data_IF_013189610665
#
_entry.id   IF_013189610665
#
_cell.length_a   1.000
_cell.length_b   1.000
_cell.length_c   1.000
_cell.angle_alpha   90.00
_cell.angle_beta   90.00
_cell.angle_gamma   90.00
#
_symmetry.space_group_name_H-M   'P 1'
#
loop_
_entity.id
_entity.type
_entity.pdbx_description
1 polymer ?
#
# COMPACT_ATOMS: atom_id res chain seq x y z
N UNK A 1 -6.05 21.75 -25.55
CA UNK A 1 -6.22 20.94 -23.78
C UNK A 1 -4.16 20.56 -23.98
N UNK A 2 -3.44 21.14 -22.96
CA UNK A 2 -2.55 20.39 -23.31
C UNK A 2 -2.36 18.65 -22.49
N UNK A 3 -1.51 18.00 -23.86
CA UNK A 3 -1.46 17.15 -23.56
C UNK A 3 -0.62 16.43 -22.14
N UNK A 4 -1.55 15.48 -21.67
CA UNK A 4 -1.34 15.11 -20.42
C UNK A 4 -0.43 13.86 -20.60
N UNK A 5 0.82 14.21 -20.44
CA UNK A 5 1.61 13.87 -20.42
C UNK A 5 2.22 13.22 -19.24
N UNK A 6 2.29 11.83 -19.37
CA UNK A 6 2.14 10.90 -17.55
C UNK A 6 4.18 10.60 -17.72
N UNK A 7 4.61 10.88 -17.11
CA UNK A 7 6.16 11.01 -17.16
C UNK A 7 6.47 9.25 -15.97
N UNK A 8 7.32 8.85 -17.08
CA UNK A 8 7.45 7.31 -17.13
C UNK A 8 9.17 7.09 -16.46
N UNK A 9 9.58 7.70 -15.98
CA UNK A 9 11.26 7.63 -15.51
C UNK A 9 11.52 6.12 -15.23
N UNK A 10 12.48 5.98 -16.25
CA UNK A 10 13.14 4.50 -16.82
C UNK A 10 14.88 4.90 -16.40
N UNK A 11 15.37 4.25 -15.65
CA UNK A 11 14.93 3.68 -14.35
C UNK A 11 14.57 4.62 -13.43
N UNK A 12 13.38 3.57 -12.76
CA UNK A 12 12.96 4.88 -11.56
C UNK A 12 13.82 4.61 -10.30
N UNK A 13 14.29 2.82 -10.40
CA UNK A 13 15.05 2.61 -9.42
C UNK A 13 16.83 3.08 -9.58
N UNK A 14 16.97 3.66 -8.13
CA UNK A 14 18.68 3.65 -8.67
C UNK A 14 19.19 2.46 -8.68
N UNK A 15 20.32 2.01 -9.25
CA UNK A 15 21.20 0.67 -9.05
C UNK A 15 21.18 -0.21 -7.68
N UNK A 16 21.29 0.61 -6.84
CA UNK A 16 21.42 0.58 -5.64
C UNK A 16 20.04 0.34 -4.99
N UNK A 17 19.26 0.61 -5.14
CA UNK A 17 17.64 -0.07 -4.73
C UNK A 17 17.38 -0.98 -5.12
N UNK A 18 17.86 -1.24 -6.85
CA UNK A 18 17.37 -2.20 -7.46
C UNK A 18 17.81 -3.17 -6.97
N UNK A 19 19.45 -3.60 -7.09
CA UNK A 19 20.33 -4.63 -5.97
C UNK A 19 19.21 -4.94 -5.03
N UNK A 20 19.13 -4.32 -3.71
CA UNK A 20 18.73 -3.96 -2.79
C UNK A 20 17.31 -4.94 -2.90
N UNK A 21 16.38 -4.49 -3.51
CA UNK A 21 15.39 -5.81 -3.83
C UNK A 21 15.55 -6.84 -4.49
N UNK A 22 16.54 -6.71 -5.53
CA UNK A 22 16.68 -8.14 -6.24
C UNK A 22 17.26 -9.49 -5.26
N UNK A 23 18.16 -8.83 -4.42
CA UNK A 23 18.70 -9.82 -3.33
C UNK A 23 17.50 -9.91 -2.18
N UNK A 24 17.17 -9.52 -1.58
CA UNK A 24 15.95 -9.28 -0.23
C UNK A 24 15.03 -9.14 -0.82
N UNK A 25 14.33 -8.97 -1.60
CA UNK A 25 12.97 -9.16 -2.34
C UNK A 25 11.78 -7.90 -1.54
N UNK A 26 12.63 -6.96 -1.14
CA UNK A 26 12.26 -5.22 -0.75
C UNK A 26 13.35 -4.14 -0.72
N UNK A 27 12.59 -2.77 -0.73
CA UNK A 27 13.42 -1.72 -0.94
C UNK A 27 12.74 -0.63 -0.23
N UNK A 28 13.42 -0.05 0.75
CA UNK A 28 12.70 0.96 1.49
C UNK A 28 13.34 2.51 0.53
N UNK A 29 11.86 3.24 0.28
CA UNK A 29 12.27 4.51 -0.56
C UNK A 29 11.51 5.46 0.53
N UNK A 30 12.84 6.26 1.06
CA UNK A 30 12.71 7.38 1.95
C UNK A 30 11.84 8.52 1.42
N UNK A 31 11.14 9.66 1.32
CA UNK A 31 10.65 10.74 1.18
C UNK A 31 9.72 10.64 -0.04
N UNK A 32 9.07 9.07 -0.38
CA UNK A 32 8.61 9.38 -1.57
C UNK A 32 7.49 10.35 -1.99
N UNK A 33 6.62 10.94 -0.75
CA UNK A 33 5.76 11.81 -0.60
C UNK A 33 6.56 12.99 0.42
N UNK A 34 5.89 14.33 -0.08
CA UNK A 34 5.93 15.55 0.86
C UNK A 34 5.14 15.54 1.72
N UNK A 35 5.21 16.19 2.90
CA UNK A 35 4.57 16.61 4.33
C UNK A 35 3.33 16.58 3.97
N UNK A 36 2.83 17.85 3.04
CA UNK A 36 1.79 18.10 2.54
C UNK A 36 0.61 17.04 1.93
N UNK A 37 1.48 16.42 0.91
CA UNK A 37 0.90 14.92 0.44
C UNK A 37 0.53 14.07 1.28
N UNK A 38 1.42 13.56 2.49
CA UNK A 38 1.49 12.72 3.69
C UNK A 38 -0.12 13.29 4.49
N UNK A 39 0.11 14.12 4.72
CA UNK A 39 -1.00 14.81 5.97
C UNK A 39 -2.70 14.50 4.95
N UNK A 40 -2.48 15.32 3.70
CA UNK A 40 -3.88 15.14 2.94
C UNK A 40 -4.24 14.08 2.43
N UNK A 41 -3.73 13.02 2.35
CA UNK A 41 -3.83 11.11 2.13
C UNK A 41 -4.49 10.74 3.21
N UNK A 42 -3.53 11.06 4.77
CA UNK A 42 -3.83 10.48 5.95
C UNK A 42 -5.30 11.22 6.38
N UNK A 43 -5.26 12.36 6.54
CA UNK A 43 -6.90 12.96 6.78
C UNK A 43 -7.63 12.66 5.87
N UNK A 44 -8.07 11.94 4.58
CA UNK A 44 -9.11 11.85 3.85
C UNK A 44 -9.14 10.23 4.48
N UNK A 45 -7.85 9.26 4.55
CA UNK A 45 -8.50 7.95 5.38
C UNK A 45 -8.89 8.12 7.06
N UNK A 46 -8.62 9.02 7.68
CA UNK A 46 -9.63 9.24 8.74
C UNK A 46 -11.15 9.22 8.26
N UNK A 47 -11.30 10.64 7.37
CA UNK A 47 -12.60 10.55 7.28
C UNK A 47 -13.31 9.69 6.56
N UNK A 48 -12.28 9.05 5.77
CA UNK A 48 -13.02 7.61 5.21
C UNK A 48 -13.56 6.64 6.38
N UNK A 49 -12.95 6.83 7.34
CA UNK A 49 -12.98 6.08 8.53
C UNK A 49 -14.27 6.43 9.12
N UNK A 50 -14.19 7.90 9.83
CA UNK A 50 -15.54 8.46 10.16
C UNK A 50 -16.76 7.91 9.61
N UNK A 51 -16.71 8.18 8.53
CA UNK A 51 -17.83 8.41 7.16
C UNK A 51 -18.78 7.02 7.38
N UNK A 52 -17.77 5.60 7.23
CA UNK A 52 -18.06 4.67 7.54
C UNK A 52 -18.53 4.69 9.01
N UNK A 53 -18.23 4.45 9.32
CA UNK A 53 -18.20 4.33 11.66
C UNK A 53 -19.54 4.99 11.47
N UNK A 54 -20.36 6.15 10.83
CA UNK A 54 -21.75 6.81 10.88
C UNK A 54 -22.86 6.03 10.18
N UNK A 55 -22.10 5.72 9.13
CA UNK A 55 -23.89 4.50 8.18
C UNK A 55 -23.70 3.76 9.05
N UNK A 56 -25.40 3.17 8.95
CA UNK A 56 -26.28 2.22 9.08
C UNK A 56 -26.24 1.08 8.22
N UNK A 57 -25.83 -0.33 7.60
CA UNK A 57 -26.51 -0.67 6.03
C UNK A 57 -26.85 -1.84 7.00
N UNK A 58 -27.90 -2.66 7.00
CA UNK A 58 -28.35 -4.07 7.81
C UNK A 58 -28.04 -4.92 6.34
N UNK A 59 -27.68 -4.86 5.38
CA UNK A 59 -27.32 -5.77 4.48
C UNK A 59 -26.43 -6.20 4.40
N UNK A 60 -26.50 -7.56 3.68
CA UNK A 60 -25.04 -8.46 4.30
C UNK A 60 -23.69 -7.76 3.51
N UNK A 61 -23.62 -6.69 2.47
CA UNK A 61 -22.64 -5.84 2.18
C UNK A 61 -22.43 -4.96 3.30
N UNK A 62 -22.78 -4.36 4.19
CA UNK A 62 -23.04 -3.50 5.32
C UNK A 62 -21.89 -2.45 4.76
N UNK A 63 -21.77 -1.36 5.59
CA UNK A 63 -21.79 0.48 5.19
C UNK A 63 -20.77 0.34 4.26
N UNK A 64 -21.17 1.16 2.87
CA UNK A 64 -20.17 1.28 1.81
C UNK A 64 -19.96 3.22 2.08
N UNK A 65 -18.68 3.17 1.46
CA UNK A 65 -18.49 4.75 0.59
C UNK A 65 -17.92 4.84 -0.30
N UNK A 66 -18.15 4.95 -1.60
CA UNK A 66 -18.14 4.90 -3.10
C UNK A 66 -17.37 3.79 -3.21
N UNK A 67 -18.30 2.56 -2.39
CA UNK A 67 -17.93 1.35 -2.85
C UNK A 67 -16.55 0.89 -1.79
N UNK A 68 -15.95 1.42 -0.90
CA UNK A 68 -15.23 1.03 0.26
C UNK A 68 -15.68 0.66 1.56
N UNK A 69 -15.01 -0.02 2.01
CA UNK A 69 -15.40 -0.54 3.23
C UNK A 69 -14.74 -1.18 4.48
N UNK A 70 -14.89 -1.32 5.85
CA UNK A 70 -13.80 -2.29 6.54
C UNK A 70 -14.43 -3.20 6.02
N UNK A 71 -12.78 -4.04 6.07
CA UNK A 71 -12.23 -5.91 6.24
C UNK A 71 -12.25 -5.80 7.83
N UNK A 72 -11.95 -5.04 8.58
CA UNK A 72 -11.84 -4.82 9.58
C UNK A 72 -12.25 -3.93 10.58
N UNK A 73 -13.42 -4.23 11.59
CA UNK A 73 -13.55 -2.72 12.29
C UNK A 73 -13.41 -3.07 13.88
N UNK A 74 -11.64 -2.72 14.67
CA UNK A 74 -12.03 -2.77 15.51
C UNK A 74 -11.12 -1.53 16.60
N UNK A 75 -11.15 -0.77 17.52
CA UNK A 75 -10.68 0.10 18.32
C UNK A 75 -9.52 0.31 17.93
N UNK A 76 -9.00 -1.12 17.85
CA UNK A 76 -7.03 -0.67 17.95
C UNK A 76 -6.72 -0.92 16.55
N UNK A 77 -7.88 -1.60 15.47
CA UNK A 77 -7.01 -1.76 13.86
C UNK A 77 -8.65 -1.75 13.34
N UNK A 78 -8.54 -0.52 11.88
CA UNK A 78 -9.24 -0.59 11.28
C UNK A 78 -8.63 -0.91 9.71
N UNK A 79 -9.26 -2.05 9.02
CA UNK A 79 -9.07 -2.26 7.88
C UNK A 79 -9.75 -2.44 6.62
N UNK A 80 -9.16 -1.07 6.32
CA UNK A 80 -10.42 -0.33 4.67
C UNK A 80 -9.93 -1.47 3.37
N UNK A 81 -10.87 -1.47 2.76
CA UNK A 81 -10.48 -1.72 0.97
C UNK A 81 -11.33 -1.40 -0.08
N UNK A 82 -10.51 -1.60 -1.04
CA UNK A 82 -11.22 -0.88 -2.40
C UNK A 82 -11.56 0.87 -2.37
N UNK A 83 -10.52 1.38 -1.59
CA UNK A 83 -10.08 2.90 -0.93
C UNK A 83 -9.65 3.68 -1.92
N UNK A 84 -9.50 3.05 -3.11
CA UNK A 84 -8.96 3.84 -4.64
C UNK A 84 -9.75 5.14 -5.46
N UNK A 85 -10.54 5.24 -5.27
CA UNK A 85 -12.09 6.03 -5.72
C UNK A 85 -12.39 6.89 -4.30
N UNK A 86 -12.23 6.73 -2.85
CA UNK A 86 -12.75 7.22 -2.57
C UNK A 86 -12.35 8.32 -2.29
N UNK A 87 -11.17 9.12 -2.74
CA UNK A 87 -10.77 10.31 -2.21
C UNK A 87 -10.30 10.89 -3.60
N UNK A 88 -9.84 12.37 -4.61
CA UNK A 88 -8.87 12.67 -5.23
C UNK A 88 -7.73 12.50 -4.96
N UNK A 89 -7.15 12.43 -3.71
CA UNK A 89 -5.72 12.41 -3.20
C UNK A 89 -5.40 11.02 -3.12
N UNK A 90 -6.47 10.44 -3.42
CA UNK A 90 -6.22 9.01 -2.80
C UNK A 90 -5.64 8.37 -4.04
N UNK A 91 -6.67 8.64 -5.34
CA UNK A 91 -6.77 8.50 -6.47
C UNK A 91 -5.34 8.73 -7.27
N UNK A 92 -5.15 10.22 -6.60
CA UNK A 92 -3.64 10.83 -7.35
C UNK A 92 -2.47 10.20 -6.62
N UNK A 93 -2.52 9.90 -5.66
CA UNK A 93 -1.52 9.17 -4.73
C UNK A 93 -1.63 7.85 -5.68
N UNK A 94 -2.67 6.60 -6.34
CA UNK A 94 -2.37 5.80 -6.95
C UNK A 94 -2.02 5.17 -8.00
N UNK A 95 -2.26 6.91 -8.81
CA UNK A 95 -1.50 7.26 -10.09
C UNK A 95 0.14 7.71 -9.93
N UNK A 96 0.54 7.78 -8.98
CA UNK A 96 1.61 8.98 -8.47
C UNK A 96 3.01 8.44 -9.25
N UNK A 97 3.71 8.97 -10.52
CA UNK A 97 4.13 8.79 -11.30
C UNK A 97 5.59 8.08 -11.61
N UNK A 98 6.05 8.54 -10.20
CA UNK A 98 7.18 7.72 -10.03
C UNK A 98 6.71 6.18 -9.15
N UNK A 99 5.78 6.07 -7.94
CA UNK A 99 5.40 5.05 -7.63
C UNK A 99 5.11 3.74 -9.06
N UNK A 100 4.42 4.39 -9.94
CA UNK A 100 3.80 3.35 -10.44
C UNK A 100 5.02 3.39 -11.69
N UNK A 101 6.21 4.08 -11.88
CA UNK A 101 6.96 3.61 -12.14
C UNK A 101 7.91 3.14 -12.05
N UNK A 102 8.46 2.78 -10.59
CA UNK A 102 8.81 1.49 -9.75
C UNK A 102 8.00 0.49 -9.72
N UNK A 103 6.91 0.11 -10.09
CA UNK A 103 5.59 -0.79 -10.31
C UNK A 103 6.23 -1.49 -12.04
N UNK A 104 6.30 -0.83 -12.74
CA UNK A 104 6.74 -0.99 -14.21
C UNK A 104 7.57 -1.51 -14.36
N UNK A 105 8.64 -1.01 -14.06
CA UNK A 105 10.08 -1.26 -14.17
C UNK A 105 10.47 -2.83 -13.13
N UNK A 106 9.46 -3.13 -11.72
CA UNK A 106 9.85 -4.64 -11.81
C UNK A 106 8.92 -5.50 -12.32
N UNK A 107 7.89 -5.18 -12.93
CA UNK A 107 6.83 -5.79 -13.48
C UNK A 107 7.32 -6.47 -15.25
N UNK A 108 8.50 -4.78 -15.74
CA UNK A 108 9.12 -5.39 -16.75
C UNK A 108 7.87 -5.23 -17.91
N UNK A 109 7.25 -3.98 -17.83
CA UNK A 109 5.74 -3.47 -18.86
C UNK A 109 4.81 -2.51 -17.86
N UNK A 110 3.73 -2.45 -18.56
CA UNK A 110 2.91 -1.81 -17.93
C UNK A 110 1.77 -2.48 -16.86
N UNK A 111 1.71 -1.67 -15.80
CA UNK A 111 1.05 -2.00 -14.23
C UNK A 111 -1.01 -1.86 -14.84
N UNK A 112 -1.32 -2.60 -13.95
CA UNK A 112 -2.35 -2.88 -13.16
C UNK A 112 -2.69 -2.82 -11.96
N UNK A 113 -3.53 -1.61 -11.18
CA UNK A 113 -3.91 -1.61 -9.64
C UNK A 113 -4.48 -2.97 -9.86
N UNK A 114 -4.50 -3.97 -8.82
CA UNK A 114 -4.97 -4.97 -8.39
C UNK A 114 -6.16 -4.60 -7.39
N UNK A 115 -5.57 -4.04 -6.78
CA UNK A 115 -5.69 -4.31 -4.74
C UNK A 115 -5.41 -2.74 -4.30
N UNK A 116 -6.01 -1.79 -4.00
CA UNK A 116 -5.88 -0.66 -2.79
C UNK A 116 -6.51 -0.74 -1.50
N UNK A 117 -5.49 -0.99 -0.43
CA UNK A 117 -6.16 -1.15 1.05
C UNK A 117 -5.39 0.21 1.82
N UNK A 118 -6.23 0.56 3.02
CA UNK A 118 -5.81 0.70 3.92
C UNK A 118 -6.01 0.83 5.51
N UNK A 119 -4.93 0.49 5.87
CA UNK A 119 -4.54 0.33 7.82
C UNK A 119 -4.46 1.26 8.07
N UNK A 120 -5.63 1.45 9.26
CA UNK A 120 -5.34 2.32 10.53
C UNK A 120 -5.47 1.69 11.84
N UNK A 121 -4.39 1.16 12.42
CA UNK A 121 -3.49 0.83 13.47
C UNK A 121 -3.08 1.10 14.32
N UNK A 122 -2.94 0.51 15.63
CA UNK A 122 -2.32 0.91 16.85
C UNK A 122 -1.99 -0.42 17.23
N UNK A 123 -0.88 -0.44 18.16
CA UNK A 123 -0.59 -1.87 19.46
C UNK A 123 -2.00 -2.07 20.19
N UNK A 124 -2.19 -3.23 19.99
CA UNK A 124 -3.28 -3.26 21.23
C UNK A 124 -3.19 -3.13 22.48
N UNK A 125 -3.36 -2.46 23.31
CA UNK A 125 -3.66 -2.51 24.80
C UNK A 125 -4.02 -3.47 25.45
N UNK A 126 -4.81 -4.20 24.90
CA UNK A 126 -5.34 -5.45 25.86
C UNK A 126 -3.94 -6.65 25.25
N UNK A 127 -2.86 -6.59 24.81
CA UNK A 127 -1.82 -7.58 23.85
C UNK A 127 -1.22 -8.27 25.04
N UNK A 128 -0.92 -9.14 25.48
CA UNK A 128 0.01 -10.08 26.61
C UNK A 128 1.35 -10.20 26.13
N UNK A 129 2.16 -8.94 26.04
CA UNK A 129 3.46 -8.70 25.52
C UNK A 129 4.15 -10.31 26.56
N UNK A 130 4.18 -10.50 27.86
CA UNK A 130 4.89 -11.48 28.29
C UNK A 130 4.65 -13.21 27.50
N UNK A 131 3.94 -12.99 26.41
CA UNK A 131 3.53 -14.37 25.31
C UNK A 131 4.48 -14.12 24.82
N UNK A 132 5.62 -15.42 24.04
CA UNK A 132 6.29 -15.08 22.04
C UNK A 132 4.88 -14.76 21.66
N UNK A 133 5.45 -13.10 20.63
CA UNK A 133 4.47 -12.69 19.75
C UNK A 133 4.17 -13.64 18.42
N UNK A 134 3.04 -13.65 18.17
CA UNK A 134 2.37 -14.61 16.96
C UNK A 134 2.27 -13.35 15.76
N UNK A 135 3.43 -13.70 14.77
CA UNK A 135 3.59 -13.25 13.66
C UNK A 135 2.69 -13.79 12.55
N UNK A 136 2.05 -12.81 11.78
CA UNK A 136 1.45 -13.79 10.76
C UNK A 136 1.53 -13.70 9.48
N UNK A 137 3.14 -14.31 9.56
CA UNK A 137 3.98 -14.73 7.92
C UNK A 137 3.62 -15.48 7.08
N UNK A 138 3.36 -14.31 5.85
CA UNK A 138 2.91 -14.63 4.62
C UNK A 138 3.57 -14.39 3.69
N UNK A 139 3.78 -15.58 2.36
CA UNK A 139 4.37 -14.87 1.46
C UNK A 139 3.50 -15.05 0.62
N UNK A 140 3.82 -13.94 -0.93
CA UNK A 140 2.90 -13.65 -1.77
C UNK A 140 2.57 -15.18 -2.64
N UNK A 141 2.54 -14.97 -4.10
CA UNK A 141 3.06 -15.91 -5.21
C UNK A 141 3.90 -16.55 -5.25
N UNK A 142 4.26 -18.22 -5.32
CA UNK A 142 5.15 -18.70 -5.18
C UNK A 142 5.74 -18.58 -6.75
N UNK A 143 7.28 -18.40 -6.20
CA UNK A 143 8.36 -17.69 -7.40
C UNK A 143 7.77 -18.46 -8.80
N UNK A 144 7.54 -19.87 -8.92
CA UNK A 144 7.00 -20.14 -10.81
C UNK A 144 6.14 -19.25 -11.57
N UNK A 145 5.26 -18.71 -10.43
CA UNK A 145 3.73 -18.58 -11.00
C UNK A 145 4.24 -16.43 -10.86
N UNK A 146 5.25 -16.31 -9.84
CA UNK A 146 5.07 -15.04 -9.69
C UNK A 146 6.20 -14.34 -10.18
N UNK A 147 7.02 -14.79 -11.24
CA UNK A 147 8.01 -14.04 -11.72
C UNK A 147 7.88 -14.59 -13.08
N UNK A 148 8.92 -14.13 -14.05
CA UNK A 148 9.30 -13.70 -15.46
C UNK A 148 10.63 -13.41 -15.71
N UNK A 149 10.95 -13.80 -17.12
CA UNK A 149 11.75 -13.25 -18.03
C UNK A 149 11.77 -12.49 -18.99
N UNK A 150 12.65 -11.10 -19.04
CA UNK A 150 12.13 -10.61 -20.38
C UNK A 150 13.21 -9.71 -19.99
N UNK A 151 13.86 -9.85 -21.76
CA UNK A 151 14.56 -8.95 -21.92
C UNK A 151 16.28 -8.89 -21.21
N UNK A 152 16.03 -10.26 -21.02
CA UNK A 152 17.20 -10.73 -20.37
C UNK A 152 17.65 -10.25 -18.53
N UNK A 153 16.46 -9.56 -17.85
CA UNK A 153 16.13 -9.07 -16.62
C UNK A 153 14.71 -10.33 -16.17
N UNK A 154 15.11 -10.34 -14.62
CA UNK A 154 14.16 -10.84 -13.83
C UNK A 154 13.01 -9.91 -13.59
N UNK A 155 11.70 -10.19 -13.46
CA UNK A 155 10.33 -9.30 -12.67
C UNK A 155 9.60 -10.19 -12.52
N UNK A 156 8.79 -9.10 -11.88
CA UNK A 156 7.28 -9.84 -10.91
C UNK A 156 6.47 -9.38 -11.35
N UNK A 157 5.50 -10.36 -11.52
CA UNK A 157 3.85 -10.49 -12.54
C UNK A 157 3.27 -9.72 -11.21
N UNK A 158 3.75 -9.61 -9.75
CA UNK A 158 2.76 -8.73 -8.75
C UNK A 158 3.66 -8.33 -7.80
N UNK A 159 3.65 -6.92 -7.87
CA UNK A 159 4.44 -6.06 -6.68
C UNK A 159 3.58 -5.43 -5.66
N UNK A 160 4.05 -5.10 -4.42
CA UNK A 160 3.09 -4.17 -3.60
C UNK A 160 4.38 -2.91 -3.00
N UNK A 161 3.44 -1.89 -3.38
CA UNK A 161 4.16 -0.11 -2.64
C UNK A 161 3.13 -0.47 -1.70
N UNK A 162 4.46 -0.63 -0.34
CA UNK A 162 3.53 -0.14 1.35
C UNK A 162 3.80 1.31 1.87
N UNK A 163 2.83 2.34 1.81
CA UNK A 163 3.59 3.80 2.34
C UNK A 163 2.87 4.00 3.65
N UNK A 164 4.35 4.58 4.43
CA UNK A 164 3.79 5.11 5.57
C UNK A 164 2.99 6.20 5.75
N UNK A 165 1.81 6.61 6.11
CA UNK A 165 1.75 8.13 6.15
C UNK A 165 1.40 8.74 7.52
N UNK A 166 2.36 8.01 8.59
CA UNK A 166 2.46 7.92 10.01
C UNK A 166 4.32 7.30 10.03
N UNK A 167 5.10 8.15 11.02
CA UNK A 167 6.54 7.55 11.67
C UNK A 167 5.98 6.45 12.00
N UNK A 168 6.69 5.19 12.34
CA UNK A 168 6.85 4.10 12.85
C UNK A 168 7.75 4.17 14.06
N UNK A 169 7.30 4.30 15.11
CA UNK A 169 7.51 4.02 16.12
C UNK A 169 7.99 2.22 16.26
N UNK A 170 8.32 2.05 17.98
CA UNK A 170 8.55 0.53 17.83
C UNK A 170 6.65 0.37 18.84
N UNK A 171 6.07 0.96 19.06
CA UNK A 171 4.70 1.09 19.62
C UNK A 171 3.73 1.15 18.15
N UNK A 172 4.06 1.41 16.72
CA UNK A 172 2.97 1.44 16.02
C UNK A 172 2.78 0.04 15.03
N UNK A 173 3.82 -1.30 15.40
CA UNK A 173 3.60 -2.10 14.40
C UNK A 173 3.83 -2.40 13.49
N UNK A 174 4.70 -1.90 12.80
CA UNK A 174 5.74 -1.70 11.34
C UNK A 174 5.77 -2.89 10.56
N UNK A 175 5.68 -3.07 9.34
CA UNK A 175 5.91 -4.41 8.67
C UNK A 175 7.07 -4.90 8.75
N UNK A 176 7.43 -6.05 8.98
CA UNK A 176 8.19 -6.98 9.11
C UNK A 176 8.65 -7.82 8.08
N UNK A 177 9.61 -8.18 7.09
CA UNK A 177 10.27 -8.51 6.26
C UNK A 177 11.06 -9.46 6.69
N UNK A 178 11.59 -10.58 5.79
CA UNK A 178 12.44 -11.89 6.26
C UNK A 178 13.34 -12.07 4.89
#
# INVERSE_FOLDING_TARGET
MPDLTFDRPFPALTSAQRYHLDVFGYVVIENTLTSDETETIRDALYQLREDLNQLEDPTEAGPRVRGSYFLTNKPQHHFMGHIVEVDPAITAYATYPLLVAMSEELIGGEARIVEMNAHINRRDPGADFSKPPKFGFHAGTDIPFGSHLKNGLYHCNFVKTITNLTDLGPEDGGTVVV
#
